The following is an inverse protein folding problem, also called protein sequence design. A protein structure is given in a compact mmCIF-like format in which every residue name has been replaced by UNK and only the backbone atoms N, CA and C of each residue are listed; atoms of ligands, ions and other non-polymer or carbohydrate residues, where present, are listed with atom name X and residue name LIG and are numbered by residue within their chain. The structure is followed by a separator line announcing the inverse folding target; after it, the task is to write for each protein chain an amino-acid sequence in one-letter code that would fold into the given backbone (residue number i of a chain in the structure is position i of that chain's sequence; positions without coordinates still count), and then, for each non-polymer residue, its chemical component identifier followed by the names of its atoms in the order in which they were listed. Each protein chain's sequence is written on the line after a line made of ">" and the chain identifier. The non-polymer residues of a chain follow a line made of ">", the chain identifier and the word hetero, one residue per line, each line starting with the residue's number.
data_IF_027130918243
#
_entry.id   IF_027130918243
#
_cell.length_a   1.000
_cell.length_b   1.000
_cell.length_c   1.000
_cell.angle_alpha   90.00
_cell.angle_beta   90.00
_cell.angle_gamma   90.00
#
_symmetry.space_group_name_H-M   'P 1'
#
loop_
_entity.id
_entity.type
_entity.pdbx_description
1 polymer ?
#
# COMPACT_ATOMS: atom_id res chain seq x y z
N UNK A 1 -15.53 4.55 7.82
CA UNK A 1 -14.72 3.34 8.88
C UNK A 1 -15.37 2.19 7.87
N UNK A 2 -16.56 1.82 8.66
CA UNK A 2 -17.64 0.64 8.85
C UNK A 2 -17.76 0.45 6.83
N UNK A 3 -18.07 1.17 6.20
CA UNK A 3 -18.55 1.30 5.14
C UNK A 3 -17.64 1.08 4.47
N UNK A 4 -16.42 1.48 4.26
CA UNK A 4 -15.40 1.19 3.69
C UNK A 4 -14.63 -0.60 3.79
N UNK A 5 -15.17 -0.74 4.85
CA UNK A 5 -14.79 -2.44 4.85
C UNK A 5 -16.05 -3.15 4.28
N UNK A 6 -17.00 -2.68 4.41
CA UNK A 6 -18.11 -3.11 3.44
C UNK A 6 -18.19 -3.37 1.94
N UNK A 7 -17.54 -2.15 1.36
CA UNK A 7 -17.34 -2.05 0.16
C UNK A 7 -16.17 -2.53 -0.27
N UNK A 8 -15.13 -3.11 0.25
CA UNK A 8 -13.96 -3.77 -0.04
C UNK A 8 -13.98 -5.05 -0.15
N UNK A 9 -15.39 -5.54 1.11
CA UNK A 9 -15.29 -7.14 0.98
C UNK A 9 -14.40 -7.95 2.00
N UNK A 10 -14.08 -6.74 2.50
CA UNK A 10 -13.03 -7.47 3.93
C UNK A 10 -13.40 -7.89 4.50
N UNK A 11 -13.53 -9.60 4.98
CA UNK A 11 -13.75 -10.70 5.91
C UNK A 11 -13.71 -10.07 7.46
N UNK A 12 -14.75 -10.84 8.10
CA UNK A 12 -14.34 -10.22 9.57
C UNK A 12 -13.02 -10.66 10.57
N UNK A 13 -12.67 -11.77 9.55
CA UNK A 13 -11.41 -12.52 10.52
C UNK A 13 -10.03 -11.75 10.40
N UNK A 14 -10.20 -10.44 9.51
CA UNK A 14 -8.67 -9.69 8.77
C UNK A 14 -9.15 -8.34 9.75
N UNK A 15 -8.10 -8.02 10.69
CA UNK A 15 -7.88 -6.45 10.91
C UNK A 15 -7.11 -5.51 10.33
N UNK A 16 -8.13 -4.78 9.93
CA UNK A 16 -7.65 -3.34 9.10
C UNK A 16 -7.33 -2.02 9.77
N UNK A 17 -5.65 -1.93 9.53
CA UNK A 17 -5.45 -0.54 9.95
C UNK A 17 -5.15 0.73 9.02
N UNK A 18 -5.84 1.74 9.21
CA UNK A 18 -5.61 3.01 8.42
C UNK A 18 -4.95 3.15 8.88
N UNK A 19 -3.61 4.11 8.11
CA UNK A 19 -2.39 5.31 8.59
C UNK A 19 -2.49 6.25 7.98
N UNK A 20 -2.72 7.79 8.11
CA UNK A 20 -2.46 8.73 7.58
C UNK A 20 -0.68 9.06 7.38
N UNK A 21 -0.31 9.07 6.69
CA UNK A 21 0.89 9.22 6.50
C UNK A 21 1.27 11.16 5.71
N UNK A 22 1.04 11.64 7.34
CA UNK A 22 1.59 13.23 7.30
C UNK A 22 2.89 13.97 6.07
N UNK A 23 2.36 14.75 5.19
CA UNK A 23 3.56 15.25 4.70
C UNK A 23 3.28 16.74 4.05
N UNK A 24 4.48 17.50 3.56
CA UNK A 24 4.81 19.02 3.42
C UNK A 24 3.51 19.55 2.67
N UNK A 25 2.68 18.60 1.56
CA UNK A 25 2.11 19.47 0.60
C UNK A 25 0.40 18.75 0.70
N UNK A 26 0.12 18.62 2.18
CA UNK A 26 -0.97 18.22 2.53
C UNK A 26 -1.95 17.39 1.66
N UNK A 27 -1.43 16.60 0.99
CA UNK A 27 -2.17 15.47 0.34
C UNK A 27 -2.43 14.68 0.71
N UNK A 28 -3.72 13.84 1.68
CA UNK A 28 -4.20 12.85 1.91
C UNK A 28 -3.28 11.58 1.55
N UNK A 29 -2.64 11.32 1.69
CA UNK A 29 -1.70 9.69 2.03
C UNK A 29 -1.98 8.77 3.42
N UNK A 30 -2.64 8.06 2.57
CA UNK A 30 -3.38 6.70 3.48
C UNK A 30 -2.12 5.19 3.16
N UNK A 31 -2.12 4.87 4.25
CA UNK A 31 -1.49 3.14 4.06
C UNK A 31 -2.33 2.52 4.88
N UNK A 32 -2.71 1.53 4.06
CA UNK A 32 -3.44 0.47 4.53
C UNK A 32 -2.68 -0.48 4.77
N UNK A 33 -3.26 -0.94 6.32
CA UNK A 33 -2.67 -2.46 6.60
C UNK A 33 -3.06 -3.51 6.85
N UNK A 34 -3.70 -4.53 6.04
CA UNK A 34 -4.27 -6.44 6.78
C UNK A 34 -3.70 -6.89 7.21
N UNK A 35 -4.29 -7.58 8.72
CA UNK A 35 -3.54 -8.46 9.16
C UNK A 35 -4.18 -9.65 9.47
N UNK A 36 -3.99 -10.93 8.93
CA UNK A 36 -4.59 -12.31 8.80
C UNK A 36 -3.91 -12.62 9.92
N UNK A 37 -3.61 -12.43 11.51
CA UNK A 37 -3.16 -13.36 12.57
C UNK A 37 -3.58 -15.02 12.22
N UNK A 38 -4.24 -15.23 11.61
CA UNK A 38 -4.71 -16.98 12.15
C UNK A 38 -3.82 -17.69 11.41
N UNK A 39 -3.96 -16.66 9.91
CA UNK A 39 -2.95 -17.64 9.07
C UNK A 39 -1.23 -16.97 8.96
N UNK A 40 -1.16 -15.66 10.05
CA UNK A 40 0.28 -15.00 9.46
C UNK A 40 0.90 -14.59 8.57
N UNK A 41 -0.26 -13.99 7.56
CA UNK A 41 -0.50 -12.99 6.93
C UNK A 41 -0.50 -11.69 6.84
N UNK A 42 -0.21 -10.91 5.68
CA UNK A 42 -0.02 -9.35 5.93
C UNK A 42 -0.50 -8.99 4.69
N UNK A 43 -1.08 -7.72 4.23
CA UNK A 43 -0.78 -7.00 3.21
C UNK A 43 -0.95 -6.00 3.20
N UNK A 44 0.12 -5.08 2.73
CA UNK A 44 0.12 -3.74 2.57
C UNK A 44 -0.26 -3.12 1.72
N UNK A 45 -0.42 -1.49 1.45
CA UNK A 45 -0.68 -0.58 0.53
C UNK A 45 -0.95 0.87 0.75
N UNK A 46 -0.60 1.85 -0.25
CA UNK A 46 -0.38 2.78 -0.39
C UNK A 46 -1.00 3.47 -0.91
N UNK A 47 -1.88 4.88 -0.96
CA UNK A 47 -2.51 5.55 -1.95
C UNK A 47 -2.45 6.94 -1.52
N UNK A 48 -2.47 8.08 -2.35
CA UNK A 48 -2.43 9.41 -2.15
C UNK A 48 -3.40 10.02 -2.85
N UNK A 49 -4.14 11.31 -2.86
CA UNK A 49 -5.37 11.45 -3.71
C UNK A 49 -5.58 12.75 -3.29
N UNK A 50 -6.54 13.57 -3.39
CA UNK A 50 -7.23 15.02 -3.26
C UNK A 50 -8.52 14.61 -2.13
N UNK A 51 -9.04 13.49 -2.02
CA UNK A 51 -10.23 12.47 -1.22
C UNK A 51 -9.28 12.02 -0.49
N UNK A 52 -9.25 11.95 0.84
CA UNK A 52 -8.90 11.28 1.84
C UNK A 52 -10.07 9.62 1.83
N UNK A 53 -10.91 9.72 1.24
CA UNK A 53 -11.48 8.48 0.68
C UNK A 53 -11.32 7.39 -0.33
N UNK A 54 -11.15 8.22 -1.10
CA UNK A 54 -10.62 7.61 -2.37
C UNK A 54 -8.91 6.92 -2.13
N UNK A 55 -8.20 8.08 -1.30
CA UNK A 55 -7.31 7.68 -1.16
C UNK A 55 -6.80 6.12 -0.14
N UNK A 56 -7.49 5.93 0.79
CA UNK A 56 -8.04 4.95 1.56
C UNK A 56 -8.34 3.80 1.31
N UNK A 57 -10.02 4.11 -0.07
CA UNK A 57 -9.96 2.85 -0.89
C UNK A 57 -9.24 2.50 -1.60
N UNK A 58 -8.35 3.18 -2.44
CA UNK A 58 -7.64 2.36 -3.32
C UNK A 58 -6.36 1.64 -2.58
N UNK A 59 -5.97 2.50 -1.20
CA UNK A 59 -4.79 1.75 -0.32
C UNK A 59 -5.26 0.45 0.08
N UNK A 60 -6.71 0.26 0.59
CA UNK A 60 -7.33 -1.09 0.58
C UNK A 60 -7.29 -2.42 -0.42
N UNK A 61 -7.59 -1.67 -1.55
CA UNK A 61 -7.59 -2.96 -2.69
C UNK A 61 -6.35 -3.21 -2.66
N UNK A 62 -5.21 -2.12 -2.74
CA UNK A 62 -3.70 -2.44 -2.97
C UNK A 62 -3.16 -3.50 -1.69
N UNK A 63 -3.76 -3.69 -0.60
CA UNK A 63 -3.32 -4.05 0.59
C UNK A 63 -4.21 -5.36 0.33
N UNK A 64 -5.00 -5.40 -0.28
CA UNK A 64 -5.98 -6.90 -0.63
C UNK A 64 -5.02 -7.36 -1.40
N UNK A 65 -4.79 -7.28 -2.80
CA UNK A 65 -3.79 -7.73 -3.74
C UNK A 65 -2.61 -8.57 -3.05
N UNK A 66 -1.97 -7.33 -1.88
CA UNK A 66 -0.61 -8.16 -1.79
C UNK A 66 -0.89 -9.25 -0.41
N UNK A 67 -2.05 -9.27 0.17
CA UNK A 67 -2.35 -10.78 1.02
C UNK A 67 -2.84 -11.34 0.25
N UNK A 68 -3.56 -11.54 -0.39
CA UNK A 68 -3.78 -12.40 -1.59
C UNK A 68 -1.81 -13.06 -2.28
N UNK A 69 -1.33 -12.40 -2.41
CA UNK A 69 0.21 -12.65 -3.32
C UNK A 69 0.66 -13.51 -2.05
N UNK A 70 0.79 -12.66 -0.75
CA UNK A 70 1.34 -13.63 0.19
C UNK A 70 0.84 -15.13 0.71
N UNK A 71 -0.81 -14.56 0.47
CA UNK A 71 -1.36 -16.17 0.51
C UNK A 71 -1.36 -17.55 -0.65
N UNK A 72 -0.66 -17.19 -1.72
CA UNK A 72 -0.19 -17.80 -2.94
C UNK A 72 1.31 -18.21 -2.57
N UNK A 73 2.05 -17.60 -2.28
CA UNK A 73 3.57 -17.55 -1.63
C UNK A 73 3.52 -18.63 -0.76
N UNK A 74 2.70 -18.32 0.38
CA UNK A 74 2.65 -19.13 1.57
C UNK A 74 2.15 -20.62 1.44
N UNK A 75 0.89 -21.05 0.18
CA UNK A 75 0.66 -21.87 -0.53
C UNK A 75 1.60 -22.69 -0.85
N UNK A 76 2.88 -22.75 -1.51
CA UNK A 76 3.25 -22.94 -1.95
C UNK A 76 3.29 -23.30 -3.93
N UNK A 77 1.94 -22.08 -4.17
CA UNK A 77 1.43 -22.49 -5.41
C UNK A 77 2.18 -21.48 -6.30
N UNK A 78 3.49 -22.28 -6.50
CA UNK A 78 4.60 -21.95 -7.12
C UNK A 78 4.72 -21.55 -8.37
N UNK A 79 3.90 -22.65 -9.32
CA UNK A 79 3.87 -22.71 -10.50
C UNK A 79 4.02 -21.63 -11.40
N UNK A 80 3.20 -19.76 -11.28
CA UNK A 80 3.33 -19.05 -12.33
C UNK A 80 4.44 -18.31 -11.33
N UNK A 81 3.91 -17.65 -10.20
CA UNK A 81 5.01 -16.33 -9.17
C UNK A 81 6.73 -17.19 -9.52
N UNK A 82 6.66 -18.46 -9.53
CA UNK A 82 8.19 -19.08 -9.42
C UNK A 82 9.11 -18.72 -10.64
N UNK A 83 7.95 -19.11 -12.04
CA UNK A 83 8.61 -18.66 -12.74
C UNK A 83 9.29 -17.31 -13.60
N UNK A 84 8.35 -16.54 -12.92
CA UNK A 84 9.09 -14.86 -12.95
C UNK A 84 9.43 -14.39 -12.29
N UNK A 85 10.32 -15.19 -10.54
CA UNK A 85 11.03 -14.66 -9.65
C UNK A 85 12.13 -15.55 -9.64
N UNK A 86 12.58 -16.72 -10.80
CA UNK A 86 13.50 -17.47 -10.82
C UNK A 86 13.20 -18.18 -9.21
N UNK A 87 14.65 -18.40 -8.88
CA UNK A 87 15.15 -19.35 -7.85
C UNK A 87 15.34 -18.72 -6.55
N UNK A 88 14.45 -17.19 -6.25
CA UNK A 88 14.02 -16.36 -5.33
C UNK A 88 12.96 -17.03 -3.91
N UNK A 89 12.07 -17.53 -5.09
CA UNK A 89 10.67 -17.82 -4.52
C UNK A 89 11.18 -19.38 -3.59
N UNK A 90 11.63 -20.11 -3.50
CA UNK A 90 12.55 -21.40 -2.70
C UNK A 90 12.88 -20.76 -1.32
N UNK A 91 13.46 -19.66 -1.33
CA UNK A 91 14.41 -18.81 -0.46
C UNK A 91 13.49 -17.84 0.79
N UNK A 92 12.07 -17.38 -0.34
CA UNK A 92 11.29 -17.44 0.89
C UNK A 92 10.41 -18.26 1.79
N UNK A 93 10.37 -19.71 1.37
CA UNK A 93 9.76 -20.50 2.23
C UNK A 93 10.83 -20.84 3.18
N UNK A 94 12.15 -20.75 3.10
CA UNK A 94 12.73 -21.18 3.97
C UNK A 94 13.17 -19.74 4.96
N UNK A 95 12.53 -20.03 6.43
CA UNK A 95 12.76 -18.99 7.48
C UNK A 95 14.26 -18.06 8.02
N UNK A 96 15.14 -19.54 7.89
CA UNK A 96 16.71 -18.89 7.94
C UNK A 96 17.24 -18.13 6.57
N UNK A 97 16.48 -18.67 5.31
CA UNK A 97 17.28 -17.90 3.89
C UNK A 97 16.82 -15.98 4.03
N UNK A 98 15.34 -16.43 4.42
CA UNK A 98 14.79 -15.22 4.35
C UNK A 98 15.26 -13.72 5.49
N UNK A 99 15.82 -14.03 6.40
CA UNK A 99 16.61 -12.96 7.31
C UNK A 99 17.61 -12.59 6.28
N UNK A 100 18.48 -13.47 5.45
CA UNK A 100 19.47 -13.00 4.96
C UNK A 100 19.47 -12.35 3.12
N UNK A 101 18.11 -12.41 2.47
CA UNK A 101 17.54 -11.82 1.52
C UNK A 101 17.94 -10.22 1.50
N UNK A 102 18.63 -9.58 0.95
CA UNK A 102 18.66 -8.06 0.44
C UNK A 102 16.78 -7.25 0.25
N UNK A 103 16.40 -6.57 1.53
CA UNK A 103 15.41 -5.57 1.03
C UNK A 103 14.75 -4.81 0.44
N UNK A 104 15.75 -4.59 -0.88
CA UNK A 104 16.32 -4.01 -2.27
C UNK A 104 14.86 -4.08 -3.36
N UNK A 105 14.42 -5.64 -3.16
CA UNK A 105 13.33 -5.86 -3.85
C UNK A 105 12.45 -5.91 -3.24
N UNK A 106 10.90 -5.40 -4.46
CA UNK A 106 9.37 -5.55 -3.60
C UNK A 106 9.15 -7.33 -2.84
N UNK A 107 9.35 -8.25 -3.29
CA UNK A 107 9.34 -9.79 -3.22
C UNK A 107 9.89 -9.81 -1.98
N UNK A 108 11.48 -9.33 -1.83
CA UNK A 108 12.29 -9.52 -0.48
C UNK A 108 11.46 -9.09 0.60
N UNK A 109 10.35 -8.13 0.23
CA UNK A 109 9.89 -7.47 1.54
C UNK A 109 8.78 -8.21 2.06
N UNK A 110 8.01 -9.31 0.91
CA UNK A 110 6.89 -9.89 0.82
C UNK A 110 7.77 -10.95 2.06
N UNK A 111 8.13 -11.73 1.40
CA UNK A 111 9.14 -12.87 2.07
C UNK A 111 9.39 -12.32 3.87
N UNK A 112 9.99 -11.27 3.84
CA UNK A 112 10.29 -10.54 5.12
C UNK A 112 8.94 -10.94 6.33
N UNK A 113 8.25 -9.96 6.11
CA UNK A 113 6.70 -10.04 6.43
C UNK A 113 5.89 -11.32 6.26
N UNK A 114 6.53 -12.46 6.00
CA UNK A 114 5.74 -13.93 6.24
C UNK A 114 5.91 -14.52 7.74
N UNK A 115 7.36 -13.95 8.03
CA UNK A 115 7.93 -14.11 9.40
C UNK A 115 7.46 -13.49 10.61
N UNK A 116 6.29 -13.92 11.06
CA UNK A 116 5.78 -13.35 11.97
C UNK A 116 6.11 -12.63 13.25
N UNK A 117 7.52 -13.63 13.27
CA UNK A 117 8.36 -12.66 14.41
C UNK A 117 9.07 -11.03 14.39
N UNK A 118 8.71 -10.56 12.82
CA UNK A 118 8.96 -9.39 12.25
C UNK A 118 7.96 -8.41 12.40
N UNK A 119 7.10 -9.04 12.78
CA UNK A 119 5.63 -8.09 13.01
C UNK A 119 5.98 -6.87 13.64
N UNK A 120 7.23 -7.20 14.55
CA UNK A 120 6.85 -6.32 16.06
C UNK A 120 7.68 -4.60 15.45
N UNK A 121 8.22 -4.79 14.02
CA UNK A 121 8.16 -3.32 13.27
C UNK A 121 7.11 -2.57 13.06
N UNK A 122 5.91 -3.36 12.90
CA UNK A 122 4.41 -2.96 12.87
C UNK A 122 4.03 -1.90 13.57
N UNK A 123 4.64 -2.23 15.08
CA UNK A 123 3.66 -2.12 16.29
C UNK A 123 3.28 -0.67 16.18
N UNK A 124 4.38 0.28 15.57
CA UNK A 124 4.05 2.04 15.69
C UNK A 124 2.45 2.45 14.90
N UNK A 125 2.41 1.44 13.76
CA UNK A 125 1.71 1.52 13.08
C UNK A 125 0.09 0.66 13.46
N UNK A 126 0.03 -0.19 14.53
CA UNK A 126 -1.18 -0.82 14.53
C UNK A 126 -1.54 -0.28 16.04
N UNK A 127 -0.68 0.48 16.68
CA UNK A 127 -0.95 1.27 17.64
C UNK A 127 -0.73 2.55 17.75
N UNK A 128 -1.81 3.57 17.46
CA UNK A 128 -1.53 4.69 17.00
C UNK A 128 -1.60 5.75 18.37
N UNK A 129 -0.73 7.12 18.19
CA UNK A 129 -0.65 7.56 19.53
C UNK A 129 -1.70 8.59 19.37
N UNK A 130 -2.71 8.68 18.21
CA UNK A 130 -3.55 9.60 17.95
C UNK A 130 -4.66 9.09 16.97
N UNK A 131 -5.99 9.53 16.93
CA UNK A 131 -6.96 8.78 15.90
C UNK A 131 -7.81 9.77 15.05
N UNK A 132 -7.26 10.22 13.99
CA UNK A 132 -7.76 11.38 13.22
C UNK A 132 -8.94 10.38 12.43
N UNK A 133 -10.33 11.18 12.10
CA UNK A 133 -11.70 10.86 11.06
C UNK A 133 -10.50 11.24 9.53
N UNK A 134 -11.70 10.39 8.56
CA UNK A 134 -10.85 10.96 6.94
C UNK A 134 -11.54 12.34 6.59
N UNK A 135 -12.76 12.88 7.34
CA UNK A 135 -13.09 13.74 7.08
C UNK A 135 -12.08 15.13 7.30
N UNK A 136 -11.35 15.11 8.74
CA UNK A 136 -10.24 15.68 9.06
C UNK A 136 -8.81 15.37 8.29
N UNK A 137 -8.64 14.73 7.48
CA UNK A 137 -7.70 14.76 6.29
C UNK A 137 -8.45 15.30 5.08
N UNK A 138 -9.26 15.52 4.63
CA UNK A 138 -9.71 15.93 3.66
C UNK A 138 -10.18 17.56 3.66
N UNK A 139 -9.80 18.21 4.84
CA UNK A 139 -10.59 19.25 5.24
C UNK A 139 -8.96 20.07 5.36
N UNK A 140 -7.72 19.57 5.17
CA UNK A 140 -6.42 19.28 4.92
C UNK A 140 -5.98 19.45 3.76
N UNK A 141 -6.73 18.97 3.13
CA UNK A 141 -6.27 18.34 1.43
C UNK A 141 -6.24 20.26 0.77
N UNK A 142 -5.40 20.08 -0.39
CA UNK A 142 -5.55 21.45 -1.20
C UNK A 142 -6.63 21.12 -2.26
N UNK A 143 -7.23 22.36 -2.52
CA UNK A 143 -8.53 22.34 -3.69
C UNK A 143 -7.87 21.24 -4.73
N UNK A 144 -9.06 20.42 -5.15
CA UNK A 144 -9.03 19.59 -6.19
C UNK A 144 -8.07 20.04 -7.72
N UNK A 145 -7.41 20.60 -7.36
CA UNK A 145 -6.70 21.06 -8.46
C UNK A 145 -5.54 20.95 -8.80
N UNK A 146 -4.85 20.01 -9.75
CA UNK A 146 -3.33 20.17 -9.89
C UNK A 146 -2.32 21.62 -9.75
N UNK A 147 -3.07 22.24 -9.83
CA UNK A 147 -2.47 24.07 -9.99
C UNK A 147 -1.99 24.22 -8.30
N UNK A 148 -2.77 24.15 -7.87
CA UNK A 148 -2.86 24.19 -6.53
C UNK A 148 -1.24 23.41 -5.54
N UNK A 149 -1.62 22.06 -6.10
CA UNK A 149 -0.08 21.00 -5.63
C UNK A 149 0.95 21.62 -6.56
N UNK A 150 1.05 21.73 -7.60
CA UNK A 150 1.96 22.53 -8.32
C UNK A 150 2.65 23.60 -7.73
N UNK A 151 1.67 24.43 -7.57
CA UNK A 151 1.93 25.85 -6.90
C UNK A 151 2.73 25.50 -5.58
N UNK A 152 2.41 24.26 -4.98
CA UNK A 152 3.56 24.32 -3.53
C UNK A 152 4.45 23.45 -3.36
N UNK A 153 4.40 22.49 -4.63
CA UNK A 153 6.12 22.32 -5.07
C UNK A 153 6.67 23.43 -5.52
N UNK A 154 6.72 24.09 -6.38
CA UNK A 154 7.51 25.55 -6.39
C UNK A 154 7.87 26.40 -5.19
N UNK A 155 6.74 26.40 -4.38
CA UNK A 155 6.80 27.03 -2.97
C UNK A 155 7.90 26.02 -2.10
N UNK A 156 7.65 25.23 -2.05
CA UNK A 156 8.94 24.04 -1.80
C UNK A 156 10.18 24.22 -2.59
N UNK A 157 10.64 24.90 -3.40
CA UNK A 157 11.62 24.82 -4.20
C UNK A 157 11.81 23.75 -4.76
N UNK A 158 10.76 22.99 -5.55
CA UNK A 158 10.93 21.57 -6.20
C UNK A 158 10.21 22.12 -7.87
N UNK A 159 11.16 21.47 -8.69
CA UNK A 159 10.48 21.41 -10.03
C UNK A 159 9.65 20.44 -10.49
N UNK A 160 8.54 20.50 -10.57
CA UNK A 160 7.43 19.31 -10.96
C UNK A 160 7.69 19.24 -12.22
N UNK A 161 8.07 17.85 -12.80
CA UNK A 161 8.15 17.74 -14.19
C UNK A 161 7.01 17.12 -14.67
N UNK A 162 6.65 16.99 -15.76
CA UNK A 162 5.07 16.34 -16.51
C UNK A 162 5.56 15.41 -17.46
N UNK A 163 5.49 15.06 -17.89
CA UNK A 163 5.88 13.87 -18.92
C UNK A 163 4.65 13.43 -19.29
N UNK A 164 4.01 13.55 -20.87
CA UNK A 164 3.38 12.82 -21.15
C UNK A 164 3.47 11.61 -21.80
N UNK A 165 3.49 10.92 -21.51
CA UNK A 165 3.26 9.54 -21.94
C UNK A 165 1.83 8.89 -22.42
N UNK A 166 1.11 9.37 -23.41
CA UNK A 166 -0.09 8.72 -23.79
C UNK A 166 0.65 8.58 -25.16
N UNK A 167 0.08 7.47 -25.81
CA UNK A 167 1.01 6.98 -27.13
C UNK A 167 -0.68 7.69 -28.12
N UNK A 168 -0.70 7.63 -29.41
CA UNK A 168 -1.38 8.17 -30.06
C UNK A 168 -2.90 7.08 -30.41
N UNK A 169 -2.39 5.71 -30.29
CA UNK A 169 -3.22 5.20 -30.64
C UNK A 169 -4.54 5.15 -29.10
N UNK A 170 -3.86 5.14 -27.95
CA UNK A 170 -4.48 6.27 -26.39
C UNK A 170 -5.00 6.96 -26.53
N UNK A 171 -4.32 8.24 -27.28
CA UNK A 171 -4.76 9.51 -27.45
C UNK A 171 -5.80 9.72 -27.96
N UNK A 172 -6.29 8.70 -29.28
CA UNK A 172 -7.55 8.47 -30.21
C UNK A 172 -8.83 7.62 -29.82
N UNK A 173 -9.04 7.03 -28.68
CA UNK A 173 -9.60 6.94 -27.84
C UNK A 173 -10.43 7.64 -26.64
N UNK A 174 -9.63 8.77 -26.77
CA UNK A 174 -10.70 9.75 -26.11
C UNK A 174 -10.68 9.75 -24.19
N UNK A 175 -9.67 9.07 -23.96
CA UNK A 175 -8.94 9.35 -22.42
C UNK A 175 -8.58 10.14 -21.90
#
# INVERSE_FOLDING_TARGET
>A
FRELIRDCGIPPHLSLHLVYLQNDFAVPCIFALLLDRANGLLGGGCSAGFSAQWAARKAVCEAIQILRLSREVQRGKEGKLAFKAGAILPAFLDPAARKKLPMTQLLFNLGYYLDTSNWNILRPLISPRRTISLLDCEQSAPSNEYGSLISRFVAAGLSPICVELTTPDVADVGW
#
